data_IF_581967349847
#
_entry.id   IF_581967349847
#
_cell.length_a   1.000
_cell.length_b   1.000
_cell.length_c   1.000
_cell.angle_alpha   90.00
_cell.angle_beta   90.00
_cell.angle_gamma   90.00
#
_symmetry.space_group_name_H-M   'P 1'
#
loop_
_entity.id
_entity.type
_entity.pdbx_description
1 polymer ?
#
# COMPACT_ATOMS: atom_id res chain seq x y z
N UNK A 1 5.20 -12.63 -13.54
CA UNK A 1 6.39 -11.29 -13.33
C UNK A 1 7.38 -12.11 -12.94
N UNK A 2 8.37 -11.91 -13.14
CA UNK A 2 10.09 -12.07 -12.30
C UNK A 2 10.22 -11.27 -11.59
N UNK A 3 10.93 -11.61 -10.32
CA UNK A 3 11.68 -10.23 -10.08
C UNK A 3 12.68 -9.80 -11.07
N UNK A 4 13.17 -9.80 -11.97
CA UNK A 4 13.81 -9.40 -12.90
C UNK A 4 13.04 -8.75 -13.68
N UNK A 5 12.08 -8.87 -13.88
CA UNK A 5 11.30 -7.80 -14.94
C UNK A 5 10.45 -6.32 -13.99
N UNK A 6 10.67 -6.79 -13.09
CA UNK A 6 10.10 -5.73 -11.75
C UNK A 6 11.97 -4.51 -11.54
N UNK A 7 12.85 -5.36 -11.34
CA UNK A 7 13.87 -4.62 -11.32
C UNK A 7 14.74 -3.96 -12.68
N UNK A 8 13.74 -3.89 -13.68
CA UNK A 8 13.86 -3.07 -14.81
C UNK A 8 12.32 -2.14 -14.92
N UNK A 9 11.52 -2.32 -13.66
CA UNK A 9 10.27 -0.96 -13.89
C UNK A 9 10.54 -0.03 -13.06
N UNK A 10 11.26 1.44 -13.58
CA UNK A 10 11.07 2.64 -12.68
C UNK A 10 9.95 2.95 -11.97
N UNK A 11 9.12 2.76 -12.52
CA UNK A 11 7.42 3.05 -11.87
C UNK A 11 6.45 2.02 -11.82
N UNK A 12 5.87 2.27 -10.46
CA UNK A 12 5.12 0.93 -9.74
C UNK A 12 3.82 2.01 -9.29
N UNK A 13 2.61 1.00 -10.15
CA UNK A 13 1.01 1.88 -9.79
C UNK A 13 0.18 1.37 -8.82
N UNK A 14 0.17 1.13 -7.27
CA UNK A 14 -0.47 0.48 -6.88
C UNK A 14 -1.86 1.11 -5.86
N UNK A 15 -2.66 0.41 -5.37
CA UNK A 15 -3.57 0.99 -4.91
C UNK A 15 -3.11 0.98 -3.06
N UNK A 16 -4.22 1.29 -2.33
CA UNK A 16 -3.63 1.48 -1.22
C UNK A 16 -4.72 1.27 0.13
N UNK A 17 -5.09 0.53 1.69
CA UNK A 17 -5.96 0.23 2.39
C UNK A 17 -6.46 1.60 2.67
N UNK A 18 -6.01 2.92 2.62
CA UNK A 18 -6.88 3.75 3.41
C UNK A 18 -5.54 5.06 3.56
N UNK A 19 -6.13 6.10 3.60
CA UNK A 19 -4.88 7.39 2.87
C UNK A 19 -5.27 8.51 3.84
N UNK A 20 -4.31 9.14 5.07
CA UNK A 20 -4.80 10.09 6.08
C UNK A 20 -4.19 11.13 5.79
N UNK A 21 -5.32 12.25 5.47
CA UNK A 21 -5.29 13.65 4.61
C UNK A 21 -3.95 14.56 5.35
N UNK A 22 -4.31 14.75 7.11
CA UNK A 22 -3.42 15.20 7.94
C UNK A 22 -1.92 15.40 8.04
N UNK A 23 -1.38 13.93 7.92
CA UNK A 23 -0.10 13.45 7.50
C UNK A 23 0.39 13.15 6.12
N UNK A 24 -0.78 13.34 5.21
CA UNK A 24 -0.30 12.96 4.08
C UNK A 24 0.23 11.38 3.16
N UNK A 25 -0.38 10.62 4.87
CA UNK A 25 0.71 9.20 4.57
C UNK A 25 -0.69 8.27 3.86
N UNK A 26 -0.03 6.95 3.58
CA UNK A 26 -0.67 6.05 2.80
C UNK A 26 -0.38 4.89 3.40
N UNK A 27 -0.90 4.13 3.79
CA UNK A 27 -0.82 2.71 4.66
C UNK A 27 -1.63 1.82 3.69
N UNK A 28 -0.49 0.93 3.34
CA UNK A 28 -0.39 -0.84 2.95
C UNK A 28 -0.19 -1.53 3.71
N UNK A 29 -1.30 -2.43 3.90
CA UNK A 29 -1.75 -3.74 4.36
C UNK A 29 -1.40 -5.40 3.75
N UNK A 30 -1.17 -5.03 2.54
CA UNK A 30 -1.06 -6.29 1.64
C UNK A 30 -1.96 -6.91 0.92
N UNK A 31 -2.92 -5.88 0.94
CA UNK A 31 -4.57 -6.20 0.52
C UNK A 31 -4.40 -6.62 -1.08
N UNK A 32 -5.98 -6.54 -1.74
CA UNK A 32 -5.60 -6.67 -3.17
C UNK A 32 -5.23 -5.60 -4.06
N UNK A 33 -4.80 -5.65 -5.14
CA UNK A 33 -4.15 -4.13 -5.82
C UNK A 33 -2.70 -3.73 -5.34
N UNK A 34 -2.23 -4.21 -4.03
CA UNK A 34 -1.04 -4.04 -3.50
C UNK A 34 -0.26 -5.08 -3.37
N UNK A 35 0.85 -4.88 -4.17
CA UNK A 35 2.16 -5.84 -4.14
C UNK A 35 2.63 -6.05 -2.92
N UNK A 36 2.44 -7.85 -2.63
CA UNK A 36 2.82 -8.41 -1.71
C UNK A 36 4.46 -8.79 -1.17
N UNK A 37 5.21 -8.80 -2.20
CA UNK A 37 6.87 -8.74 -1.67
C UNK A 37 7.65 -8.44 -2.67
N UNK A 38 7.68 -7.43 -3.11
CA UNK A 38 8.51 -6.84 -4.16
C UNK A 38 9.53 -5.28 -3.62
N UNK A 39 9.78 -5.48 -2.86
CA UNK A 39 10.74 -4.51 -2.05
C UNK A 39 12.54 -4.87 -1.82
N UNK A 40 12.59 -5.84 -2.86
CA UNK A 40 14.34 -5.94 -3.32
C UNK A 40 14.73 -4.54 -3.94
N UNK A 41 13.99 -3.93 -4.93
CA UNK A 41 14.46 -2.33 -4.98
C UNK A 41 13.44 -1.99 -5.15
N UNK A 42 13.05 -0.56 -4.23
CA UNK A 42 11.81 0.15 -4.19
C UNK A 42 12.38 1.04 -5.83
N UNK A 43 11.24 0.67 -6.46
CA UNK A 43 11.01 1.69 -7.57
C UNK A 43 11.07 3.14 -7.17
N UNK A 44 12.13 3.97 -8.33
CA UNK A 44 11.79 5.08 -8.03
C UNK A 44 11.26 6.43 -7.99
N UNK A 45 9.78 5.56 -8.59
CA UNK A 45 8.33 6.20 -8.19
C UNK A 45 7.32 5.56 -8.06
N UNK A 46 7.09 5.78 -6.94
CA UNK A 46 5.59 4.80 -6.38
C UNK A 46 4.10 5.82 -6.69
N UNK A 47 3.40 5.23 -7.68
CA UNK A 47 2.17 5.99 -7.78
C UNK A 47 0.82 5.21 -7.03
N UNK A 48 0.51 5.76 -6.38
CA UNK A 48 -0.65 5.29 -5.32
C UNK A 48 -2.14 5.92 -6.10
N UNK A 49 -2.76 5.06 -6.51
CA UNK A 49 -4.52 5.84 -6.74
C UNK A 49 -4.86 5.57 -5.62
N UNK A 50 -5.92 6.35 -4.76
CA UNK A 50 -6.37 6.47 -3.99
C UNK A 50 -7.84 6.70 -4.33
N UNK A 51 -9.18 6.18 -4.22
CA UNK A 51 -10.53 6.34 -4.13
C UNK A 51 -11.15 6.90 -3.34
N UNK A 52 -10.93 8.39 -3.13
CA UNK A 52 -12.56 9.33 -2.69
C UNK A 52 -13.74 9.33 -2.75
N UNK A 53 -14.62 9.44 -1.87
CA UNK A 53 -14.20 9.87 -0.66
C UNK A 53 -14.12 8.40 0.48
N UNK A 54 -13.73 7.30 -0.22
CA UNK A 54 -13.94 6.31 0.93
C UNK A 54 -12.59 5.45 1.12
N UNK A 55 -11.46 5.86 0.87
CA UNK A 55 -10.28 5.84 1.25
C UNK A 55 -9.73 7.23 2.11
N UNK A 56 -10.41 7.94 2.29
CA UNK A 56 -9.65 9.12 2.77
C UNK A 56 -9.75 9.51 3.72
N UNK A 57 -8.91 9.31 5.47
CA UNK A 57 -9.78 9.67 6.35
C UNK A 57 -8.87 11.09 6.77
N UNK A 58 -9.64 11.58 8.04
CA UNK A 58 -8.74 12.89 8.47
C UNK A 58 -7.43 12.55 9.14
N UNK A 59 -7.67 11.64 9.56
CA UNK A 59 -6.02 11.38 10.91
C UNK A 59 -6.08 9.96 11.06
N UNK A 60 -4.88 9.82 11.90
CA UNK A 60 -4.27 8.13 11.80
C UNK A 60 -4.93 7.71 13.01
N UNK A 61 -5.35 7.68 14.04
CA UNK A 61 -6.79 7.02 14.93
C UNK A 61 -7.73 6.90 13.97
N UNK A 62 -8.14 7.75 13.06
CA UNK A 62 -9.77 6.94 12.09
C UNK A 62 -8.92 6.27 11.27
N UNK A 63 -7.50 6.14 10.78
CA UNK A 63 -7.31 5.04 9.78
C UNK A 63 -7.17 3.38 10.62
N UNK A 64 -6.94 3.57 12.39
CA UNK A 64 -6.87 2.34 12.71
C UNK A 64 -7.46 1.32 12.63
N UNK A 65 -9.30 1.43 12.81
CA UNK A 65 -10.29 0.18 12.90
C UNK A 65 -10.54 -0.03 11.69
N UNK A 66 -10.31 0.70 10.37
CA UNK A 66 -10.24 0.29 9.04
C UNK A 66 -9.51 -0.61 8.52
N UNK A 67 -8.18 -1.00 8.77
CA UNK A 67 -7.61 -2.18 8.73
C UNK A 67 -7.48 -3.63 9.45
N UNK A 68 -7.35 -4.44 8.63
CA UNK A 68 -7.78 -6.34 8.86
C UNK A 68 -5.75 -5.77 9.99
N UNK A 69 -5.49 -6.48 11.18
CA UNK A 69 -4.98 -6.85 12.13
C UNK A 69 -4.09 -7.66 11.71
N UNK A 70 -4.64 -9.20 11.31
CA UNK A 70 -4.27 -10.36 11.08
C UNK A 70 -3.89 -10.68 9.27
N UNK A 71 -4.30 -9.48 8.40
CA UNK A 71 -3.81 -9.39 7.30
C UNK A 71 -2.11 -9.66 7.24
N UNK A 72 -1.33 -8.87 7.98
CA UNK A 72 0.39 -9.21 8.61
C UNK A 72 0.49 -10.05 8.36
N UNK A 73 -0.16 -10.98 9.86
CA UNK A 73 0.19 -12.34 10.60
C UNK A 73 -0.11 -13.37 9.34
N UNK A 74 -1.06 -13.81 8.66
CA UNK A 74 -0.83 -14.48 7.55
C UNK A 74 0.36 -14.46 6.87
N UNK A 75 1.42 -14.24 6.55
CA UNK A 75 2.20 -13.67 6.05
C UNK A 75 4.04 -14.36 6.58
N UNK A 76 3.55 -14.68 7.98
CA UNK A 76 4.79 -15.05 8.79
C UNK A 76 4.26 -16.81 8.89
N UNK A 77 3.32 -17.24 8.97
CA UNK A 77 2.87 -18.35 9.22
C UNK A 77 3.22 -19.12 7.85
#
# INVERSE_FOLDING_TARGET
>A
MSARQLDSTDTVVTGCAVAVAETGTIVLDGGPGQRRRALTLAPDLHVVVVRAPDQVVASVPRALPLLDPLQIQREIQ
#
